data_IF_916365361072
#
_entry.id   IF_916365361072
#
_cell.length_a   1.000
_cell.length_b   1.000
_cell.length_c   1.000
_cell.angle_alpha   90.00
_cell.angle_beta   90.00
_cell.angle_gamma   90.00
#
_symmetry.space_group_name_H-M   'P 1'
#
loop_
_entity.id
_entity.type
_entity.pdbx_description
1 polymer ?
#
# COMPACT_ATOMS: atom_id res chain seq x y z
N UNK A 1 -17.80 4.32 22.69
CA UNK A 1 -16.58 4.67 23.51
C UNK A 1 -15.18 4.51 22.17
N UNK A 2 -15.09 5.26 21.75
CA UNK A 2 -13.50 5.49 20.71
C UNK A 2 -12.47 4.51 21.44
N UNK A 3 -11.91 3.43 20.72
CA UNK A 3 -10.70 2.55 21.56
C UNK A 3 -9.56 3.40 20.95
N UNK A 4 -9.57 4.59 20.45
CA UNK A 4 -8.19 5.40 19.77
C UNK A 4 -8.06 6.52 20.84
N UNK A 5 -6.93 7.08 20.64
CA UNK A 5 -6.31 8.25 20.72
C UNK A 5 -6.78 9.47 20.51
N UNK A 6 -7.20 9.37 19.65
CA UNK A 6 -7.64 10.77 18.57
C UNK A 6 -8.58 11.19 19.15
N UNK A 7 -8.76 12.75 18.97
CA UNK A 7 -9.46 13.42 19.53
C UNK A 7 -11.15 13.77 19.30
N UNK A 8 -11.79 13.51 20.25
CA UNK A 8 -13.47 13.28 19.82
C UNK A 8 -13.56 14.28 18.76
N UNK A 9 -13.61 15.75 18.02
CA UNK A 9 -13.89 16.44 17.53
C UNK A 9 -12.78 16.23 16.20
N UNK A 10 -11.68 15.44 15.98
CA UNK A 10 -11.09 14.99 14.76
C UNK A 10 -11.89 13.68 14.52
N UNK A 11 -12.39 13.01 15.36
CA UNK A 11 -12.98 11.20 15.29
C UNK A 11 -14.75 11.94 14.61
N UNK A 12 -15.59 12.85 14.53
CA UNK A 12 -16.38 13.49 14.23
C UNK A 12 -16.21 13.57 12.44
N UNK A 13 -15.33 13.88 12.52
CA UNK A 13 -14.82 14.58 11.10
C UNK A 13 -14.38 12.94 10.37
N UNK A 14 -13.77 12.26 10.65
CA UNK A 14 -13.18 10.91 9.52
C UNK A 14 -14.52 10.06 9.49
N UNK A 15 -15.47 10.17 10.87
CA UNK A 15 -16.26 9.11 10.66
C UNK A 15 -17.40 9.75 10.08
N UNK A 16 -17.64 11.25 9.48
CA UNK A 16 -18.43 11.46 8.17
C UNK A 16 -17.63 11.92 6.97
N UNK A 17 -16.36 11.38 7.24
CA UNK A 17 -15.86 11.06 5.80
C UNK A 17 -16.28 10.37 4.76
N UNK A 18 -16.68 10.36 3.52
CA UNK A 18 -16.83 9.34 2.78
C UNK A 18 -15.70 8.46 2.07
N UNK A 19 -14.90 8.64 2.90
CA UNK A 19 -13.58 7.43 2.60
C UNK A 19 -13.89 6.15 2.12
N UNK A 20 -13.58 5.93 0.99
CA UNK A 20 -13.56 4.57 0.42
C UNK A 20 -12.54 3.76 0.49
N UNK A 21 -11.64 4.44 -0.66
CA UNK A 21 -10.31 3.64 -0.57
C UNK A 21 -9.32 4.68 -0.31
N UNK A 22 -8.26 3.55 0.25
CA UNK A 22 -6.65 4.55 0.62
C UNK A 22 -5.92 3.85 -0.19
N UNK A 23 -4.88 4.62 -0.61
CA UNK A 23 -3.88 3.73 -1.43
C UNK A 23 -2.48 4.27 -0.54
N UNK A 24 -1.98 2.88 -0.24
CA UNK A 24 -0.20 2.63 -0.24
C UNK A 24 0.91 2.67 -1.10
N UNK A 25 1.32 3.51 -1.64
CA UNK A 25 2.47 2.90 -2.33
C UNK A 25 3.44 3.25 -2.10
N UNK A 26 4.67 1.69 -2.40
CA UNK A 26 5.91 1.36 -2.33
C UNK A 26 6.64 1.83 -3.54
N UNK A 27 7.88 2.59 -3.35
CA UNK A 27 8.45 2.77 -4.71
C UNK A 27 9.10 1.56 -5.07
N UNK A 28 9.42 1.13 -4.47
CA UNK A 28 10.37 -0.44 -4.90
C UNK A 28 8.89 -1.90 -4.75
N UNK A 29 9.97 -2.99 -4.57
CA UNK A 29 9.05 -3.65 -5.17
C UNK A 29 9.13 -4.51 -3.32
N UNK A 30 7.79 -5.49 -3.49
CA UNK A 30 7.64 -6.72 -2.29
C UNK A 30 8.93 -7.17 -1.41
N UNK A 31 9.42 -7.31 -2.30
CA UNK A 31 11.09 -8.07 -1.89
C UNK A 31 12.26 -6.48 -0.96
N UNK A 32 11.69 -5.53 -1.23
CA UNK A 32 12.73 -4.41 -0.50
C UNK A 32 11.58 -3.74 0.50
N UNK A 33 10.25 -4.09 0.74
CA UNK A 33 9.31 -3.66 1.92
C UNK A 33 9.60 -3.74 3.34
N UNK A 34 9.52 -1.97 3.61
CA UNK A 34 10.13 -2.30 4.64
C UNK A 34 9.75 -2.58 5.88
N UNK A 35 7.96 -2.65 5.56
CA UNK A 35 7.27 -3.26 6.86
C UNK A 35 6.84 -4.56 7.10
N UNK A 36 6.84 -4.88 8.55
CA UNK A 36 7.50 -6.37 9.58
C UNK A 36 5.83 -7.27 9.09
N UNK A 37 6.15 -8.54 9.17
CA UNK A 37 5.25 -9.07 8.63
C UNK A 37 4.01 -9.06 9.82
N UNK A 38 4.23 -9.22 10.80
CA UNK A 38 3.27 -8.32 11.84
C UNK A 38 2.24 -7.44 11.75
N UNK A 39 2.93 -6.06 10.93
CA UNK A 39 2.03 -5.47 10.65
C UNK A 39 1.20 -5.76 9.55
N UNK A 40 1.83 -6.45 8.12
CA UNK A 40 0.65 -6.32 7.11
C UNK A 40 -0.32 -7.61 7.98
N UNK A 41 0.01 -8.35 9.05
CA UNK A 41 -1.19 -9.23 9.41
C UNK A 41 -2.21 -8.33 10.02
N UNK A 42 -1.97 -7.43 11.00
CA UNK A 42 -2.65 -6.37 11.14
C UNK A 42 -3.41 -5.76 10.13
N UNK A 43 -2.91 -5.43 8.90
CA UNK A 43 -3.57 -5.15 7.77
C UNK A 43 -4.44 -6.14 7.42
N UNK A 44 -4.76 -7.45 7.31
CA UNK A 44 -5.31 -8.44 6.77
C UNK A 44 -6.03 -8.47 7.87
N UNK A 45 -6.49 -8.14 9.24
CA UNK A 45 -7.51 -8.29 10.23
C UNK A 45 -8.20 -7.15 10.60
N UNK A 46 -8.38 -6.02 9.22
CA UNK A 46 -8.99 -4.78 9.98
C UNK A 46 -10.49 -4.85 9.75
N UNK A 47 -11.42 -4.55 10.98
CA UNK A 47 -12.73 -4.58 10.68
C UNK A 47 -13.21 -3.73 9.91
N UNK A 48 -13.09 -2.56 9.79
CA UNK A 48 -13.59 -1.81 8.60
C UNK A 48 -13.12 -1.83 7.45
N UNK A 49 -11.95 -2.60 6.89
CA UNK A 49 -11.25 -1.86 5.76
C UNK A 49 -11.03 -3.89 5.52
N UNK A 50 -10.78 -3.86 4.10
CA UNK A 50 -10.41 -4.72 3.19
C UNK A 50 -8.89 -4.78 2.70
N UNK A 51 -8.06 -5.14 3.30
CA UNK A 51 -6.59 -4.63 2.37
C UNK A 51 -6.63 -6.01 1.31
N UNK A 52 -6.19 -5.41 0.43
CA UNK A 52 -5.45 -5.84 -1.46
C UNK A 52 -4.29 -5.62 -2.00
N UNK A 53 -3.69 -6.58 -2.28
CA UNK A 53 -2.25 -6.49 -3.19
C UNK A 53 -2.82 -7.20 -4.42
N UNK A 54 -2.32 -6.71 -5.63
CA UNK A 54 -2.32 -7.09 -6.82
C UNK A 54 -1.36 -8.07 -6.93
N UNK A 55 -1.39 -9.15 -6.81
CA UNK A 55 -0.66 -10.75 -7.42
C UNK A 55 0.10 -10.45 -8.02
N UNK A 56 -0.34 -9.91 -9.44
CA UNK A 56 0.93 -9.98 -10.38
C UNK A 56 2.22 -9.19 -9.92
N UNK A 57 2.02 -8.21 -8.76
CA UNK A 57 2.75 -7.69 -7.96
C UNK A 57 4.08 -8.36 -7.47
N UNK A 58 3.59 -9.78 -7.13
CA UNK A 58 4.22 -10.87 -5.97
C UNK A 58 5.46 -11.41 -7.01
N UNK A 59 6.61 -11.16 -6.48
CA UNK A 59 7.40 -12.48 -6.65
C UNK A 59 6.87 -13.70 -6.37
N UNK A 60 7.27 -14.91 -7.76
CA UNK A 60 7.11 -16.20 -7.51
C UNK A 60 7.84 -17.13 -7.08
N UNK A 61 9.47 -16.53 -7.24
CA UNK A 61 10.61 -17.38 -6.45
C UNK A 61 11.34 -16.53 -5.64
N UNK A 62 11.85 -16.59 -4.32
CA UNK A 62 13.02 -15.48 -3.87
C UNK A 62 14.55 -15.51 -4.32
N UNK A 63 15.15 -14.43 -4.86
CA UNK A 63 16.32 -14.63 -5.66
C UNK A 63 17.61 -14.82 -4.91
N UNK A 64 18.20 -15.75 -5.47
CA UNK A 64 19.56 -16.76 -5.29
C UNK A 64 20.51 -15.94 -4.56
N UNK A 65 20.75 -14.64 -4.73
CA UNK A 65 21.69 -13.63 -3.73
C UNK A 65 21.75 -13.16 -2.51
N UNK A 66 20.53 -13.53 -2.40
CA UNK A 66 20.17 -13.57 -0.71
C UNK A 66 20.22 -14.75 0.26
N UNK A 67 20.98 -14.25 1.60
CA UNK A 67 21.36 -15.01 2.45
C UNK A 67 20.10 -15.47 3.08
N UNK A 68 20.19 -17.03 3.73
CA UNK A 68 19.40 -17.96 3.95
C UNK A 68 18.52 -17.24 5.18
N UNK A 69 18.71 -16.41 5.88
CA UNK A 69 18.30 -15.65 7.24
C UNK A 69 17.40 -14.39 6.42
N UNK A 70 17.57 -13.61 5.52
CA UNK A 70 16.62 -12.68 4.75
C UNK A 70 15.65 -12.99 4.23
N UNK A 71 16.03 -14.56 3.27
CA UNK A 71 15.28 -14.96 2.84
C UNK A 71 13.77 -16.01 3.17
N UNK A 72 14.68 -16.19 4.73
CA UNK A 72 13.14 -16.61 5.33
C UNK A 72 12.20 -15.25 6.03
N UNK A 73 12.75 -13.79 6.12
CA UNK A 73 12.24 -12.78 6.51
C UNK A 73 11.06 -12.33 5.27
N UNK A 74 12.07 -12.28 4.13
CA UNK A 74 11.48 -11.98 3.08
C UNK A 74 10.09 -12.97 2.76
N UNK A 75 10.28 -14.11 2.95
CA UNK A 75 9.40 -15.00 2.22
C UNK A 75 8.12 -15.19 3.06
N UNK A 76 8.28 -14.68 4.12
CA UNK A 76 7.09 -14.39 5.62
C UNK A 76 6.15 -13.67 5.29
N UNK A 77 6.77 -12.57 4.59
CA UNK A 77 6.05 -11.03 4.15
C UNK A 77 5.46 -11.26 2.72
N UNK A 78 6.30 -11.77 1.61
CA UNK A 78 5.62 -12.25 0.58
C UNK A 78 4.29 -13.79 0.65
N UNK A 79 4.45 -14.23 1.67
CA UNK A 79 3.35 -15.31 2.25
C UNK A 79 2.22 -14.49 2.58
N UNK A 80 2.30 -13.46 3.12
CA UNK A 80 1.38 -12.70 3.86
C UNK A 80 0.68 -11.42 2.76
N UNK A 81 1.59 -11.23 1.66
CA UNK A 81 0.94 -10.42 0.83
C UNK A 81 0.13 -11.27 -0.56
N UNK A 82 0.91 -12.20 -0.42
CA UNK A 82 0.15 -13.55 -1.37
C UNK A 82 -1.11 -13.72 -0.74
N UNK A 83 -1.12 -14.06 0.57
CA UNK A 83 -3.11 -14.21 1.32
C UNK A 83 -3.90 -13.05 1.36
N UNK A 84 -3.29 -11.82 1.17
CA UNK A 84 -4.09 -10.74 0.94
C UNK A 84 -4.47 -10.17 -0.32
N UNK A 85 -3.48 -10.77 -1.03
CA UNK A 85 -4.41 -10.54 -2.70
C UNK A 85 -5.48 -11.43 -3.00
N UNK A 86 -5.47 -12.56 -2.15
CA UNK A 86 -6.87 -13.04 -2.26
C UNK A 86 -8.12 -12.24 -1.99
N UNK A 87 -8.03 -11.63 -1.36
CA UNK A 87 -9.02 -10.59 -0.86
C UNK A 87 -9.67 -9.21 -1.88
N UNK A 88 -10.80 -9.62 -1.93
CA UNK A 88 -11.79 -8.93 -3.01
C UNK A 88 -12.56 -7.18 -2.50
N UNK A 89 -11.96 -6.07 -3.49
CA UNK A 89 -12.18 -4.76 -2.89
C UNK A 89 -13.64 -5.01 -2.52
N UNK A 90 -14.30 -4.41 -1.85
CA UNK A 90 -15.36 -4.04 -1.61
C UNK A 90 -15.88 -5.07 -0.77
N UNK A 91 -15.41 -6.21 -0.07
CA UNK A 91 -15.91 -6.95 0.97
C UNK A 91 -15.99 -6.36 1.99
N UNK A 92 -15.49 -5.16 2.28
CA UNK A 92 -16.22 -4.33 3.88
C UNK A 92 -16.03 -2.84 3.36
N UNK A 93 -16.42 -1.64 4.42
CA UNK A 93 -16.92 -0.67 3.91
C UNK A 93 -15.43 0.29 3.04
N UNK A 94 -14.68 -0.35 3.39
CA UNK A 94 -13.43 0.62 2.68
C UNK A 94 -12.27 -0.80 2.47
N UNK A 95 -11.50 0.27 1.41
CA UNK A 95 -10.42 -0.71 0.63
C UNK A 95 -9.04 -0.19 1.14
N UNK A 96 -8.24 -0.99 1.38
CA UNK A 96 -6.22 -0.26 1.45
C UNK A 96 -5.80 -1.24 0.46
N UNK A 97 -5.51 -0.29 -0.97
CA UNK A 97 -4.90 -0.82 -1.60
C UNK A 97 -3.32 -1.11 -1.34
N UNK A 98 -2.65 -1.90 -1.38
CA UNK A 98 -1.26 -1.68 -1.24
C UNK A 98 -0.16 -2.12 -2.37
N UNK A 99 0.19 -0.90 -3.40
CA UNK A 99 0.84 -1.13 -4.55
C UNK A 99 2.16 -0.52 -4.37
N UNK A 100 2.66 -1.46 -5.13
CA UNK A 100 4.31 -1.71 -5.12
C UNK A 100 4.76 -0.63 -7.19
N UNK A 101 5.94 -0.49 -6.66
CA UNK A 101 6.97 0.15 -8.32
C UNK A 101 5.90 1.20 -8.17
N UNK A 102 5.19 2.25 -7.21
CA UNK A 102 5.08 3.33 -8.16
C UNK A 102 5.64 4.80 -6.95
N UNK A 103 5.94 5.81 -7.53
CA UNK A 103 6.63 6.82 -6.65
C UNK A 103 6.03 8.65 -7.19
N UNK A 104 5.39 9.22 -6.40
CA UNK A 104 4.61 10.26 -6.22
C UNK A 104 5.69 11.32 -6.85
N UNK A 105 4.76 12.27 -8.06
CA UNK A 105 5.40 12.57 -8.57
C UNK A 105 5.00 13.86 -9.13
N UNK A 106 3.70 14.13 -9.04
CA UNK A 106 2.86 15.80 -8.48
C UNK A 106 1.78 15.50 -7.80
N UNK A 107 1.21 16.59 -7.00
CA UNK A 107 -0.16 16.80 -6.61
C UNK A 107 -0.44 17.65 -7.42
N UNK A 108 -1.83 17.26 -8.08
CA UNK A 108 -2.85 17.70 -8.49
C UNK A 108 -4.08 18.23 -8.31
N UNK A 109 -4.34 19.56 -8.73
CA UNK A 109 -5.29 20.47 -8.35
C UNK A 109 -4.82 21.81 -8.06
N UNK A 110 -6.18 22.76 -7.63
CA UNK A 110 -5.61 24.19 -7.76
C UNK A 110 -5.09 24.46 -6.17
N UNK A 111 -6.37 24.50 -5.47
CA UNK A 111 -6.97 25.49 -4.06
C UNK A 111 -6.93 24.00 -2.93
N UNK A 112 -7.12 23.00 -3.50
CA UNK A 112 -7.54 21.73 -3.10
C UNK A 112 -6.98 20.71 -3.52
N UNK A 113 -6.85 19.52 -3.25
CA UNK A 113 -5.98 17.89 -3.73
C UNK A 113 -7.43 17.61 -4.64
N UNK A 114 -7.33 17.06 -5.90
CA UNK A 114 -8.45 16.63 -7.06
C UNK A 114 -7.60 15.35 -7.70
N UNK A 115 -6.28 15.13 -7.37
CA UNK A 115 -5.51 13.78 -7.34
C UNK A 115 -4.16 13.67 -6.95
N UNK A 116 -3.05 12.41 -7.55
CA UNK A 116 -2.01 12.80 -7.43
C UNK A 116 -1.69 12.05 -8.43
N UNK A 117 -0.32 12.50 -9.32
CA UNK A 117 0.25 11.35 -10.57
C UNK A 117 1.56 10.73 -9.99
N UNK A 118 1.12 9.92 -10.51
CA UNK A 118 2.20 8.37 -9.81
C UNK A 118 3.21 8.65 -11.26
N UNK A 119 4.78 8.04 -10.79
CA UNK A 119 5.63 7.45 -12.38
C UNK A 119 5.86 5.61 -11.47
N UNK A 120 5.65 4.80 -12.65
CA UNK A 120 6.04 3.89 -12.45
C UNK A 120 7.35 3.27 -12.14
N UNK A 121 7.90 2.67 -11.56
CA UNK A 121 9.23 2.58 -10.96
C UNK A 121 9.92 0.95 -11.44
N UNK A 122 11.07 0.89 -11.49
CA UNK A 122 11.56 -0.63 -11.24
C UNK A 122 12.92 -0.24 -10.36
N UNK A 123 13.20 -1.87 -10.06
CA UNK A 123 14.87 -1.65 -8.99
C UNK A 123 15.71 -2.36 -10.23
N UNK A 124 16.66 -1.91 -10.17
CA UNK A 124 17.82 -2.04 -10.59
C UNK A 124 18.97 -1.82 -9.92
N UNK A 125 19.93 -2.76 -9.43
CA UNK A 125 20.98 -2.93 -8.64
C UNK A 125 20.59 -2.04 -7.14
N UNK A 126 19.26 -2.36 -6.52
CA UNK A 126 18.65 -2.15 -5.54
C UNK A 126 18.14 -0.69 -5.62
N UNK A 127 18.25 0.16 -6.22
CA UNK A 127 18.17 1.82 -6.03
C UNK A 127 16.12 1.35 -7.35
N UNK A 128 15.92 2.10 -6.72
CA UNK A 128 14.73 2.77 -7.29
C UNK A 128 14.86 3.41 -8.39
N UNK A 129 14.19 3.71 -9.86
CA UNK A 129 14.30 4.16 -10.86
C UNK A 129 12.87 4.16 -11.48
N UNK A 130 12.81 5.61 -11.79
CA UNK A 130 11.57 5.95 -12.59
C UNK A 130 11.33 5.43 -14.12
N UNK A 131 10.27 4.49 -14.64
CA UNK A 131 10.21 4.47 -15.99
C UNK A 131 9.85 5.14 -17.05
N UNK A 132 9.84 6.51 -16.55
CA UNK A 132 8.82 7.77 -17.76
C UNK A 132 7.45 7.66 -17.78
N UNK A 133 6.82 6.12 -17.22
CA UNK A 133 5.42 5.91 -17.43
C UNK A 133 4.55 6.35 -16.45
N UNK A 134 3.62 7.41 -16.48
CA UNK A 134 3.11 7.95 -15.04
C UNK A 134 1.67 7.88 -15.81
N UNK A 135 0.93 7.99 -14.29
CA UNK A 135 -0.69 7.54 -14.09
C UNK A 135 -1.27 8.78 -13.56
N UNK A 136 -2.31 9.03 -13.39
CA UNK A 136 -3.52 9.85 -12.80
C UNK A 136 -3.97 9.26 -11.26
N UNK A 137 -4.16 9.65 -10.28
CA UNK A 137 -5.25 8.83 -9.24
C UNK A 137 -5.94 9.98 -8.73
N UNK A 138 -7.30 9.92 -8.92
CA UNK A 138 -8.49 10.84 -8.24
C UNK A 138 -8.14 10.82 -6.69
N UNK A 139 -7.92 11.96 -6.02
CA UNK A 139 -7.75 11.48 -4.29
C UNK A 139 -8.50 12.93 -3.61
N UNK A 140 -8.96 13.29 -2.83
CA UNK A 140 -9.11 14.43 -2.06
C UNK A 140 -8.13 14.61 -1.05
N UNK A 141 -7.35 13.61 -0.51
CA UNK A 141 -5.85 13.99 0.44
C UNK A 141 -5.12 13.09 0.32
N UNK A 142 -4.00 13.50 0.45
CA UNK A 142 -2.40 12.94 0.01
C UNK A 142 -1.49 13.26 1.64
N UNK A 143 -0.82 12.30 1.89
CA UNK A 143 -0.53 11.87 3.41
C UNK A 143 1.22 11.45 3.58
#
# INVERSE_FOLDING_TARGET
MSTTDIADYAMEDIDAASLKDVYMFARRGPLEAACTNNELKEMGVLEAATTVVDAALLPDEMPDDMDDREKKVRQRIIDTLKSLSEAKPGEKRRTVHIEFYASPIEILGGDTVEGIRMERTKVEGGRCIGTGETFDIPCEMVV
#
